data_IF_776333553352
#
_entry.id   IF_776333553352
#
_cell.length_a   1.000
_cell.length_b   1.000
_cell.length_c   1.000
_cell.angle_alpha   90.00
_cell.angle_beta   90.00
_cell.angle_gamma   90.00
#
_symmetry.space_group_name_H-M   'P 1'
#
loop_
_entity.id
_entity.type
_entity.pdbx_description
1 polymer ?
#
# COMPACT_ATOMS: atom_id res chain seq x y z
N UNK A 1 2.94 6.69 -17.39
CA UNK A 1 1.54 6.46 -16.50
C UNK A 1 2.98 6.03 -14.88
N UNK A 2 2.50 6.58 -13.96
CA UNK A 2 3.68 6.54 -12.46
C UNK A 2 3.11 6.02 -11.81
N UNK A 3 3.90 4.49 -11.28
CA UNK A 3 3.44 3.96 -9.96
C UNK A 3 3.40 4.80 -8.95
N UNK A 4 2.38 4.59 -7.46
CA UNK A 4 2.23 5.30 -6.47
C UNK A 4 3.27 4.00 -5.27
N UNK A 5 4.12 4.38 -4.45
CA UNK A 5 3.91 3.84 -3.45
C UNK A 5 3.21 3.53 -2.39
N UNK A 6 2.82 2.50 -1.94
CA UNK A 6 1.90 2.17 -0.82
C UNK A 6 2.67 1.20 0.04
N UNK A 7 2.40 1.61 1.67
CA UNK A 7 2.93 1.03 2.77
C UNK A 7 1.99 0.24 3.71
N UNK A 8 2.23 -0.40 4.68
CA UNK A 8 1.60 -1.03 5.23
C UNK A 8 1.06 -3.04 5.01
N UNK A 9 -0.13 -3.33 5.55
CA UNK A 9 -0.46 -4.53 5.30
C UNK A 9 -2.08 -4.55 5.01
N UNK A 10 -2.81 -5.34 4.24
CA UNK A 10 -4.09 -5.39 4.36
C UNK A 10 -4.45 -6.63 5.17
N UNK A 11 -5.52 -6.95 5.35
CA UNK A 11 -6.06 -8.05 5.83
C UNK A 11 -5.36 -9.68 5.26
N UNK A 12 -5.71 -9.74 3.88
CA UNK A 12 -5.01 -10.93 2.81
C UNK A 12 -3.16 -10.95 3.23
N UNK A 13 -2.62 -9.90 3.42
CA UNK A 13 -1.41 -9.67 3.41
C UNK A 13 -0.49 -11.04 3.89
N UNK A 14 0.19 -11.53 3.31
CA UNK A 14 0.86 -12.83 4.78
C UNK A 14 1.97 -12.53 5.37
N UNK A 15 1.84 -13.02 6.72
CA UNK A 15 2.40 -12.20 7.54
C UNK A 15 4.05 -12.25 7.39
N UNK A 16 4.65 -12.77 6.47
CA UNK A 16 6.19 -12.95 6.28
C UNK A 16 6.17 -11.89 5.56
N UNK A 17 5.53 -11.19 5.24
CA UNK A 17 5.16 -9.76 3.49
C UNK A 17 4.60 -8.55 5.02
N UNK A 18 5.08 -8.68 6.55
CA UNK A 18 4.67 -7.62 7.23
C UNK A 18 5.95 -7.10 7.42
N UNK A 19 6.54 -6.21 6.46
CA UNK A 19 7.68 -5.34 7.54
C UNK A 19 7.70 -3.98 6.91
N UNK A 20 7.96 -3.41 8.20
CA UNK A 20 8.33 -1.78 7.77
C UNK A 20 8.93 -1.20 6.58
N UNK A 21 10.27 -1.52 6.18
CA UNK A 21 10.36 -1.12 4.74
C UNK A 21 10.04 -1.85 3.58
N UNK A 22 8.56 -2.57 3.52
CA UNK A 22 8.28 -3.21 2.24
C UNK A 22 7.35 -1.65 1.88
N UNK A 23 7.66 -2.24 0.46
CA UNK A 23 6.96 -0.84 -0.49
C UNK A 23 5.75 -1.23 -1.65
N UNK A 24 5.05 -1.58 -1.46
CA UNK A 24 3.68 -2.01 -2.79
C UNK A 24 3.85 -0.73 -4.15
N UNK A 25 4.39 -1.19 -4.97
CA UNK A 25 3.60 0.09 -6.48
C UNK A 25 2.66 -0.53 -6.92
N UNK A 26 1.48 0.87 -6.95
CA UNK A 26 0.44 0.65 -7.46
C UNK A 26 0.15 1.59 -8.60
N UNK A 27 -0.72 1.10 -9.93
CA UNK A 27 -1.30 2.22 -10.94
C UNK A 27 -1.67 3.14 -9.96
N UNK A 28 -2.04 4.40 -10.01
CA UNK A 28 -3.27 4.93 -9.42
C UNK A 28 -4.35 4.92 -9.90
N UNK A 29 -4.80 4.56 -10.77
CA UNK A 29 -6.06 4.27 -11.50
C UNK A 29 -6.98 2.82 -11.38
N UNK A 30 -5.92 2.28 -9.91
CA UNK A 30 -6.43 0.92 -9.42
C UNK A 30 -7.58 1.16 -8.36
N UNK A 31 -8.46 0.47 -8.72
CA UNK A 31 -9.49 0.34 -7.66
C UNK A 31 -10.19 -1.25 -7.14
N UNK A 32 -9.46 -2.41 -7.49
CA UNK A 32 -9.82 -3.70 -7.58
C UNK A 32 -8.28 -4.09 -6.39
N UNK A 33 -8.17 -3.69 -5.96
CA UNK A 33 -7.05 -3.92 -4.36
C UNK A 33 -7.60 -3.19 -3.17
N UNK A 34 -7.32 -3.62 -1.85
CA UNK A 34 -7.10 -3.21 -0.38
C UNK A 34 -6.16 -2.65 -0.30
N UNK A 35 -6.55 -1.33 -0.68
CA UNK A 35 -5.73 0.16 -0.58
C UNK A 35 -6.18 0.79 0.46
N UNK A 36 -5.74 1.73 1.29
CA UNK A 36 -6.77 2.90 2.06
C UNK A 36 -5.78 4.14 2.54
N UNK A 37 -6.42 5.17 3.14
CA UNK A 37 -5.30 6.62 3.07
C UNK A 37 -5.24 7.04 4.84
N UNK A 38 -3.94 7.09 4.72
CA UNK A 38 -3.80 7.65 6.55
C UNK A 38 -3.46 9.15 5.72
N UNK A 39 -3.90 9.88 6.44
CA UNK A 39 -3.43 11.33 6.50
C UNK A 39 -2.10 11.73 7.80
N UNK A 40 -1.83 12.55 7.45
CA UNK A 40 -0.33 13.40 8.25
C UNK A 40 -0.66 14.74 8.09
N UNK A 41 -0.39 15.58 9.06
CA UNK A 41 -0.37 16.93 9.62
C UNK A 41 0.90 17.58 10.06
N UNK A 42 1.67 18.71 10.40
CA UNK A 42 2.65 19.00 10.72
C UNK A 42 2.76 19.54 12.10
#
# INVERSE_FOLDING_TARGET
MTMQAVRGAAAHTPQRAHHPRFRGFLLPERDDIFVGFRTCAL
#
